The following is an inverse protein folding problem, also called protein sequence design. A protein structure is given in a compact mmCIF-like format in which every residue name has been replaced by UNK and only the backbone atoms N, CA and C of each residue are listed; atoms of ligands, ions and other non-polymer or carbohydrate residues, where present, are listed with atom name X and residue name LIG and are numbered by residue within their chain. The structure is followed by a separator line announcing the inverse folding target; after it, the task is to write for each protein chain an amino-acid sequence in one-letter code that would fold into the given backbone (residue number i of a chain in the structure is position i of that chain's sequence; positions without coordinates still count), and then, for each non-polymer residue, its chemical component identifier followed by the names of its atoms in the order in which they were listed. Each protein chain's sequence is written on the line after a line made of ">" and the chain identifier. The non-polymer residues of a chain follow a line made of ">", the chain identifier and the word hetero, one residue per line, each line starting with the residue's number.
data_IF_946449871267
#
_entry.id   IF_946449871267
#
_cell.length_a   1.000
_cell.length_b   1.000
_cell.length_c   1.000
_cell.angle_alpha   90.00
_cell.angle_beta   90.00
_cell.angle_gamma   90.00
#
_symmetry.space_group_name_H-M   'P 1'
#
loop_
_entity.id
_entity.type
_entity.pdbx_description
1 polymer ?
#
# COMPACT_ATOMS: atom_id res chain seq x y z
N UNK A 1 -11.26 -23.04 8.75
CA UNK A 1 -10.97 -22.03 9.20
C UNK A 1 -10.09 -20.87 8.64
N UNK A 2 -10.75 -19.83 8.34
CA UNK A 2 -10.22 -18.54 7.56
C UNK A 2 -8.74 -18.01 8.32
N UNK A 3 -7.72 -18.09 7.59
CA UNK A 3 -6.47 -17.57 8.65
C UNK A 3 -6.19 -15.78 8.45
N UNK A 4 -6.42 -15.28 9.94
CA UNK A 4 -6.35 -14.02 9.85
C UNK A 4 -5.12 -13.62 10.08
N UNK A 5 -4.97 -13.01 9.41
CA UNK A 5 -3.31 -11.78 9.38
C UNK A 5 -3.02 -10.65 9.94
N UNK A 6 -2.68 -9.99 10.52
CA UNK A 6 -2.44 -8.56 10.72
C UNK A 6 -1.18 -7.74 10.50
N UNK A 7 -1.06 -6.74 9.44
CA UNK A 7 0.02 -6.07 9.08
C UNK A 7 0.31 -4.77 10.24
N UNK A 8 1.16 -4.37 10.05
CA UNK A 8 1.75 -3.35 11.13
C UNK A 8 2.59 -2.49 9.74
N UNK A 9 1.88 -1.16 9.69
CA UNK A 9 2.23 -0.10 8.31
C UNK A 9 1.47 -0.51 7.10
N UNK A 10 0.99 0.46 6.57
CA UNK A 10 0.41 0.89 5.37
C UNK A 10 1.35 1.75 4.12
N UNK A 11 2.66 1.19 4.58
CA UNK A 11 3.91 1.79 3.06
C UNK A 11 3.97 0.86 2.14
N UNK A 12 4.44 1.12 0.98
CA UNK A 12 4.56 0.00 -0.06
C UNK A 12 4.56 -1.30 0.22
N UNK A 13 5.30 -1.47 1.27
CA UNK A 13 5.48 -3.19 1.80
C UNK A 13 4.89 -3.81 2.77
N UNK A 14 4.00 -3.14 3.66
CA UNK A 14 2.96 -3.53 3.83
C UNK A 14 1.41 -4.04 2.98
N UNK A 15 1.47 -2.92 2.24
CA UNK A 15 0.82 -2.89 1.01
C UNK A 15 0.56 -4.06 0.19
N UNK A 16 2.04 -4.26 0.05
CA UNK A 16 2.64 -5.41 -1.22
C UNK A 16 2.45 -6.72 -0.60
N UNK A 17 2.58 -7.08 0.83
CA UNK A 17 2.33 -7.84 1.61
C UNK A 17 0.95 -8.06 1.66
N UNK A 18 0.24 -7.65 2.08
CA UNK A 18 -1.59 -7.50 1.88
C UNK A 18 -1.95 -8.31 0.72
N UNK A 19 -1.58 -7.80 -0.37
CA UNK A 19 -1.90 -8.09 -1.86
C UNK A 19 -1.22 -9.52 -2.21
N UNK A 20 0.06 -9.72 -1.89
CA UNK A 20 0.55 -11.10 -2.00
C UNK A 20 0.00 -12.47 -1.42
N UNK A 21 -0.41 -11.80 -0.43
CA UNK A 21 -1.00 -12.78 0.85
C UNK A 21 -2.82 -12.81 -0.18
N UNK A 22 -3.29 -12.03 -0.52
CA UNK A 22 -4.04 -11.92 -0.99
C UNK A 22 -4.59 -12.99 -2.23
N UNK A 23 -3.63 -12.62 -3.13
CA UNK A 23 -3.20 -13.26 -4.43
C UNK A 23 -3.25 -15.10 -3.42
N UNK A 24 -2.37 -15.41 -2.82
CA UNK A 24 -1.99 -16.92 -2.89
C UNK A 24 -3.47 -17.27 -2.30
N UNK A 25 -4.09 -16.83 -1.03
CA UNK A 25 -5.52 -17.11 -0.64
C UNK A 25 -5.89 -16.19 -0.74
N UNK A 26 -7.29 -16.05 -1.33
CA UNK A 26 -8.05 -15.18 -1.19
C UNK A 26 -8.69 -14.80 0.17
N UNK A 27 -8.69 -16.31 0.88
CA UNK A 27 -9.98 -16.34 2.01
C UNK A 27 -8.92 -16.00 3.00
N UNK A 28 -7.72 -15.95 2.78
CA UNK A 28 -7.15 -14.78 4.04
C UNK A 28 -7.88 -13.40 4.49
N UNK A 29 -8.26 -13.30 6.06
CA UNK A 29 -8.62 -12.45 6.47
C UNK A 29 -7.56 -11.34 6.74
N UNK A 30 -7.10 -10.58 6.09
CA UNK A 30 -5.85 -9.34 6.28
C UNK A 30 -6.55 -7.79 6.87
N UNK A 31 -5.98 -7.59 7.62
CA UNK A 31 -5.83 -6.08 8.92
C UNK A 31 -5.08 -5.69 8.74
N UNK A 32 -4.66 -4.36 8.58
CA UNK A 32 -3.48 -3.45 8.25
C UNK A 32 -3.91 -2.15 9.02
N UNK A 33 -3.35 -2.14 10.19
CA UNK A 33 -2.81 -1.12 11.14
C UNK A 33 -2.17 -0.02 10.38
N UNK A 34 -1.91 1.15 10.38
CA UNK A 34 -1.75 2.39 9.91
C UNK A 34 -1.63 3.78 11.07
N UNK A 35 -0.04 3.90 11.78
CA UNK A 35 -0.25 5.16 12.88
C UNK A 35 -0.92 6.70 12.04
N UNK A 36 -0.33 6.28 10.64
CA UNK A 36 -1.23 7.79 10.12
C UNK A 36 -2.57 7.73 9.74
N UNK A 37 -2.99 9.30 9.18
CA UNK A 37 -4.36 9.47 8.65
C UNK A 37 -4.15 8.89 6.85
N UNK A 38 -3.48 8.22 6.87
CA UNK A 38 -2.69 7.98 5.06
C UNK A 38 -2.42 6.57 4.89
N UNK A 39 -2.84 6.04 3.93
CA UNK A 39 -1.57 4.80 3.28
C UNK A 39 -0.60 5.11 2.25
N UNK A 40 0.55 4.54 2.68
CA UNK A 40 1.25 4.92 1.69
C UNK A 40 3.09 4.69 2.09
N UNK A 41 3.07 5.53 3.61
CA UNK A 41 3.98 5.50 4.08
C UNK A 41 5.05 6.96 3.26
N UNK A 42 6.34 6.16 3.11
CA UNK A 42 6.91 7.59 2.39
C UNK A 42 6.67 7.74 1.23
N UNK A 43 5.77 7.32 0.65
CA UNK A 43 5.05 7.57 -1.20
C UNK A 43 4.36 8.54 -0.68
N UNK A 44 4.15 9.58 -1.10
CA UNK A 44 3.25 10.98 -0.95
C UNK A 44 3.61 11.55 -2.28
N UNK A 45 2.79 12.16 -3.20
CA UNK A 45 2.53 12.71 -4.00
C UNK A 45 1.47 14.22 -3.33
N UNK A 46 1.66 15.37 -3.86
CA UNK A 46 1.34 16.39 -3.42
C UNK A 46 0.93 17.29 -4.77
N UNK A 47 -0.40 17.33 -5.18
CA UNK A 47 -1.50 18.04 -6.14
C UNK A 47 -1.65 19.16 -5.66
N UNK A 48 -1.36 20.39 -6.52
CA UNK A 48 -1.75 21.61 -6.46
C UNK A 48 -1.54 22.76 -7.52
N UNK A 49 -2.68 23.32 -7.94
CA UNK A 49 -2.09 24.32 -9.05
C UNK A 49 -2.02 23.87 -10.58
N UNK A 50 -2.12 23.06 -10.81
CA UNK A 50 -2.02 22.02 -12.01
C UNK A 50 -0.03 21.11 -11.94
N UNK A 51 0.40 21.27 -10.46
CA UNK A 51 1.39 20.92 -10.75
C UNK A 51 1.35 19.50 -9.34
N UNK A 52 2.17 18.47 -9.83
CA UNK A 52 2.74 17.34 -9.03
C UNK A 52 3.65 17.26 -8.47
N UNK A 53 3.98 17.56 -6.80
CA UNK A 53 5.89 17.33 -6.39
C UNK A 53 5.27 15.95 -5.47
N UNK A 54 6.31 15.63 -5.79
CA UNK A 54 7.05 14.31 -4.78
C UNK A 54 6.96 14.29 -3.39
N UNK A 55 6.65 14.36 -2.34
CA UNK A 55 7.11 14.18 -1.06
C UNK A 55 7.88 13.70 -0.52
N UNK A 56 8.28 12.46 -1.47
CA UNK A 56 8.80 11.02 -0.87
C UNK A 56 9.63 9.99 -2.01
N UNK A 57 9.83 9.59 -2.18
CA UNK A 57 10.41 9.09 -3.44
C UNK A 57 10.26 8.94 -5.14
N UNK A 58 11.19 10.17 -5.22
CA UNK A 58 10.37 10.69 -7.06
C UNK A 58 10.39 9.39 -7.85
N UNK A 59 10.99 8.47 -7.89
CA UNK A 59 11.17 7.11 -9.06
C UNK A 59 11.75 6.03 -8.42
N UNK A 60 11.38 5.08 -9.37
CA UNK A 60 12.40 3.24 -9.21
C UNK A 60 12.42 2.80 -9.84
N UNK A 61 13.80 2.09 -9.93
CA UNK A 61 14.53 1.39 -10.62
C UNK A 61 13.86 0.74 -11.50
N UNK A 62 13.22 0.44 -12.48
CA UNK A 62 12.32 -0.57 -13.23
C UNK A 62 13.50 -1.44 -13.86
N UNK A 63 14.33 -1.97 -13.68
CA UNK A 63 15.41 -2.92 -14.01
C UNK A 63 14.80 -4.27 -12.85
N UNK A 64 14.31 -3.92 -11.88
CA UNK A 64 13.35 -5.24 -11.26
C UNK A 64 12.57 -5.08 -11.34
N UNK A 65 11.86 -6.49 -12.11
CA UNK A 65 10.75 -6.97 -12.47
C UNK A 65 9.48 -6.93 -11.47
N UNK A 66 9.81 -7.09 -10.44
CA UNK A 66 8.86 -6.72 -9.10
C UNK A 66 7.59 -5.48 -9.04
N UNK A 67 7.96 -4.59 -9.38
CA UNK A 67 7.15 -3.54 -9.21
C UNK A 67 6.41 -2.93 -10.06
N UNK A 68 6.76 -3.25 -11.38
CA UNK A 68 5.47 -3.15 -12.16
C UNK A 68 4.10 -3.61 -12.30
N UNK A 69 4.34 -4.81 -10.98
CA UNK A 69 2.87 -5.38 -10.95
C UNK A 69 1.85 -4.73 -9.58
N UNK A 70 2.77 -3.70 -9.18
CA UNK A 70 1.97 -2.90 -8.26
C UNK A 70 1.39 -1.87 -8.61
N UNK A 71 1.85 -1.03 -9.34
CA UNK A 71 1.36 0.28 -9.77
C UNK A 71 0.20 0.22 -10.51
N UNK A 72 -0.38 -0.59 -12.03
CA UNK A 72 -1.80 -0.29 -12.02
C UNK A 72 -2.91 -0.85 -11.23
N UNK A 73 -2.93 -1.26 -10.08
CA UNK A 73 -4.11 -1.49 -9.69
C UNK A 73 -4.52 -1.06 -8.50
N UNK A 74 -3.79 0.12 -7.45
CA UNK A 74 -4.45 0.49 -6.24
C UNK A 74 -5.41 1.31 -5.97
N UNK A 75 -7.01 0.94 -6.14
CA UNK A 75 -7.43 2.03 -4.87
C UNK A 75 -7.99 0.97 -4.39
N UNK A 76 -7.67 0.77 -3.16
CA UNK A 76 -8.37 -0.31 -2.26
C UNK A 76 -8.48 0.50 -0.88
N UNK A 77 -9.81 0.42 -0.60
CA UNK A 77 -10.73 1.03 0.55
C UNK A 77 -9.99 0.57 2.04
N UNK A 78 -9.44 1.40 2.84
CA UNK A 78 -8.48 1.48 3.78
C UNK A 78 -9.81 1.97 5.15
N UNK A 79 -9.95 1.06 6.20
CA UNK A 79 -10.85 1.16 7.42
C UNK A 79 -9.73 1.43 7.85
N UNK A 80 -10.41 2.90 8.36
CA UNK A 80 -9.47 4.09 9.64
C UNK A 80 -9.91 3.46 11.04
N UNK A 81 -8.87 3.68 11.37
CA UNK A 81 -8.98 3.08 12.80
C UNK A 81 -9.00 4.32 13.58
N UNK A 82 -9.34 5.38 14.20
CA UNK A 82 -8.77 6.21 14.55
C UNK A 82 -9.05 5.77 16.25
N UNK A 83 -8.22 6.27 17.23
CA UNK A 83 -8.35 6.14 18.60
C UNK A 83 -9.11 7.48 18.78
#
# INVERSE_FOLDING_TARGET
>A
MTKSVAIIGAGITGLSSAYFLKQQDPNIDVTIFEASNRPGGKIQSYRKDGYMIELGPESYLGRKNDHDRISERYWIRTRYCYK
#
